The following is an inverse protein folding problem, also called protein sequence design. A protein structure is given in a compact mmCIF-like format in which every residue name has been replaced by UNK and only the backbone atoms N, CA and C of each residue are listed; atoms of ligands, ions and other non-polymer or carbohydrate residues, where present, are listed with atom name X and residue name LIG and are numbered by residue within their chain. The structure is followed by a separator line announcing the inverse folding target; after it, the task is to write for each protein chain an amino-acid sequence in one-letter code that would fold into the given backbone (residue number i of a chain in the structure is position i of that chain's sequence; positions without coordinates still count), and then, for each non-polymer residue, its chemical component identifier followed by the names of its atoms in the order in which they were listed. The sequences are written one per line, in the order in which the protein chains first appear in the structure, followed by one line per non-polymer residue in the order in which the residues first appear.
data_IF_800947216732
#
_entry.id   IF_800947216732
#
_cell.length_a   1.000
_cell.length_b   1.000
_cell.length_c   1.000
_cell.angle_alpha   90.00
_cell.angle_beta   90.00
_cell.angle_gamma   90.00
#
_symmetry.space_group_name_H-M   'P 1'
#
loop_
_entity.id
_entity.type
_entity.pdbx_description
1 polymer ?
#
# COMPACT_ATOMS: atom_id res chain seq x y z
N UNK A 1 -17.69 22.40 -4.77
CA UNK A 1 -17.89 21.41 -3.12
C UNK A 1 -18.40 19.98 -3.88
N UNK A 2 -19.78 20.09 -4.28
CA UNK A 2 -20.54 18.87 -4.77
C UNK A 2 -19.95 18.09 -6.33
N UNK A 3 -19.48 19.15 -7.45
CA UNK A 3 -19.11 18.50 -8.08
C UNK A 3 -17.95 18.10 -7.99
N UNK A 4 -16.90 18.25 -7.29
CA UNK A 4 -15.94 17.16 -6.67
C UNK A 4 -15.82 15.96 -5.68
N UNK A 5 -16.52 16.31 -5.27
CA UNK A 5 -17.63 15.43 -4.38
C UNK A 5 -17.73 13.76 -5.44
N UNK A 6 -18.36 14.39 -6.04
CA UNK A 6 -18.83 13.48 -6.89
C UNK A 6 -18.32 12.71 -7.82
N UNK A 7 -17.45 13.51 -8.56
CA UNK A 7 -16.00 13.26 -9.22
C UNK A 7 -15.25 12.12 -8.40
N UNK A 8 -14.84 12.11 -7.29
CA UNK A 8 -14.12 11.45 -6.40
C UNK A 8 -15.08 10.07 -6.05
N UNK A 9 -16.31 10.17 -5.61
CA UNK A 9 -17.21 9.35 -5.12
C UNK A 9 -17.35 8.05 -6.74
N UNK A 10 -17.65 8.51 -7.65
CA UNK A 10 -17.47 7.97 -9.08
C UNK A 10 -16.05 6.91 -9.20
N UNK A 11 -14.87 8.08 -8.77
CA UNK A 11 -13.54 7.10 -8.93
C UNK A 11 -13.39 6.23 -7.91
N UNK A 12 -13.76 6.57 -6.79
CA UNK A 12 -13.55 5.57 -5.50
C UNK A 12 -14.48 4.65 -5.44
N UNK A 13 -15.51 3.84 -6.38
CA UNK A 13 -16.51 3.34 -6.06
C UNK A 13 -15.96 2.46 -7.75
N UNK A 14 -15.45 2.83 -8.39
CA UNK A 14 -14.70 2.00 -9.64
C UNK A 14 -13.77 1.68 -9.12
N UNK A 15 -12.93 2.29 -8.63
CA UNK A 15 -11.31 1.51 -7.93
C UNK A 15 -11.35 0.41 -6.68
N UNK A 16 -12.61 0.97 -5.93
CA UNK A 16 -13.43 -0.81 -4.74
C UNK A 16 -13.84 -1.70 -5.79
N UNK A 17 -14.73 -1.43 -6.81
CA UNK A 17 -14.98 -2.21 -7.60
C UNK A 17 -14.18 -3.23 -8.28
N UNK A 18 -12.88 -3.32 -8.99
CA UNK A 18 -11.94 -2.96 -9.22
C UNK A 18 -11.09 -3.94 -8.51
N UNK A 19 -10.90 -3.29 -7.55
CA UNK A 19 -9.99 -4.16 -6.26
C UNK A 19 -10.76 -5.14 -5.61
N UNK A 20 -12.24 -5.24 -5.36
CA UNK A 20 -13.07 -6.37 -4.82
C UNK A 20 -12.99 -7.86 -5.89
N UNK A 21 -12.77 -7.07 -7.47
CA UNK A 21 -13.28 -8.23 -8.80
C UNK A 21 -11.58 -8.62 -8.61
N UNK A 22 -10.43 -7.89 -8.23
CA UNK A 22 -9.28 -8.56 -8.58
C UNK A 22 -8.95 -9.43 -7.05
N UNK A 23 -9.56 -9.14 -5.97
CA UNK A 23 -9.77 -10.17 -4.66
C UNK A 23 -10.13 -11.10 -5.02
N UNK A 24 -11.34 -11.14 -5.78
CA UNK A 24 -11.95 -12.41 -5.96
C UNK A 24 -11.25 -13.44 -6.83
N UNK A 25 -10.46 -12.50 -7.88
CA UNK A 25 -9.77 -13.58 -8.93
C UNK A 25 -8.68 -14.43 -8.05
N UNK A 26 -7.53 -13.40 -7.33
CA UNK A 26 -7.02 -13.67 -6.57
C UNK A 26 -6.89 -15.29 -5.08
N UNK A 27 -8.47 -14.69 -4.56
CA UNK A 27 -8.83 -15.77 -4.12
C UNK A 27 -9.49 -16.90 -4.54
N UNK A 28 -10.09 -16.81 -5.89
CA UNK A 28 -10.36 -18.37 -6.35
C UNK A 28 -9.37 -18.71 -6.96
N UNK A 29 -8.95 -18.22 -7.90
CA UNK A 29 -7.80 -18.92 -8.45
C UNK A 29 -6.25 -19.05 -8.17
N UNK A 30 -6.00 -18.41 -7.04
CA UNK A 30 -4.53 -17.93 -6.53
C UNK A 30 -3.47 -17.55 -7.40
N UNK A 31 -4.08 -16.70 -8.74
CA UNK A 31 -3.40 -16.04 -9.73
C UNK A 31 -3.15 -14.70 -9.22
N UNK A 32 -2.27 -14.06 -8.93
CA UNK A 32 -1.72 -12.78 -8.16
C UNK A 32 -0.76 -12.09 -9.65
N UNK A 33 -1.15 -11.02 -9.39
CA UNK A 33 0.06 -10.35 -10.56
C UNK A 33 1.48 -10.18 -9.85
N UNK A 34 2.32 -10.93 -10.84
CA UNK A 34 3.85 -10.71 -10.35
C UNK A 34 4.41 -9.74 -10.56
N UNK A 35 5.26 -9.35 -9.12
CA UNK A 35 5.98 -8.44 -9.40
C UNK A 35 7.33 -8.29 -10.38
N UNK A 36 6.94 -7.49 -11.66
CA UNK A 36 7.94 -7.02 -12.44
C UNK A 36 8.93 -6.97 -11.96
N UNK A 37 9.45 -5.94 -11.01
CA UNK A 37 10.77 -5.68 -10.62
C UNK A 37 11.11 -6.97 -10.24
N UNK A 38 11.09 -8.10 -9.05
CA UNK A 38 11.08 -9.06 -8.62
C UNK A 38 11.67 -10.38 -10.35
N UNK A 39 10.71 -10.46 -10.85
CA UNK A 39 11.06 -11.08 -11.72
C UNK A 39 12.01 -10.66 -13.22
N UNK A 40 12.88 -9.13 -13.19
CA UNK A 40 13.20 -8.78 -13.78
C UNK A 40 15.05 -9.08 -13.38
N UNK A 41 14.76 -8.30 -11.92
CA UNK A 41 16.27 -7.84 -11.00
C UNK A 41 16.39 -9.05 -10.21
N UNK A 42 15.62 -10.11 -9.67
CA UNK A 42 15.67 -11.35 -8.30
C UNK A 42 15.39 -10.83 -7.45
N UNK A 43 15.58 -9.25 -7.18
CA UNK A 43 15.51 -8.38 -5.59
C UNK A 43 13.83 -8.45 -5.51
N UNK A 44 13.87 -8.21 -3.83
CA UNK A 44 12.24 -7.81 -3.79
C UNK A 44 12.17 -6.23 -3.42
N UNK A 45 11.60 -5.48 -4.12
CA UNK A 45 11.16 -4.14 -3.22
C UNK A 45 10.02 -3.89 -2.34
N UNK A 46 10.14 -2.90 -2.09
CA UNK A 46 9.67 -2.77 -0.49
C UNK A 46 8.08 -2.80 -0.62
N UNK A 47 7.71 -2.68 -1.66
CA UNK A 47 6.31 -2.84 -2.10
C UNK A 47 5.39 -4.85 -2.55
N UNK A 48 6.95 -5.53 -2.96
CA UNK A 48 6.53 -7.09 -2.77
C UNK A 48 5.59 -7.68 -1.38
N UNK A 49 4.61 -8.22 -1.85
CA UNK A 49 3.94 -8.42 -0.83
C UNK A 49 2.66 -8.04 -0.57
N UNK A 50 2.17 -7.01 -1.33
CA UNK A 50 0.99 -5.87 -0.83
C UNK A 50 -0.23 -6.74 -0.88
N UNK A 51 -0.14 -7.40 -2.45
CA UNK A 51 -1.56 -7.97 -2.56
C UNK A 51 -1.60 -9.11 -1.35
N UNK A 52 -0.72 -10.29 -1.22
CA UNK A 52 -0.82 -10.72 0.19
C UNK A 52 -1.19 -9.97 1.51
N UNK A 53 -0.74 -8.77 1.63
CA UNK A 53 -0.93 -8.34 2.63
C UNK A 53 -2.67 -7.69 3.16
N UNK A 54 -2.87 -7.16 1.65
CA UNK A 54 -4.52 -6.50 1.74
C UNK A 54 -5.75 -7.94 1.91
N UNK A 55 -5.17 -8.87 1.37
CA UNK A 55 -5.75 -10.09 1.07
C UNK A 55 -5.93 -10.75 2.40
N UNK A 56 -5.11 -11.17 3.32
CA UNK A 56 -4.91 -11.02 4.86
C UNK A 56 -5.79 -9.86 5.75
N UNK A 57 -5.53 -8.93 5.66
CA UNK A 57 -6.29 -8.08 5.94
C UNK A 57 -7.72 -7.98 5.92
N UNK A 58 -7.91 -8.12 4.39
CA UNK A 58 -9.82 -8.71 4.45
C UNK A 58 -10.36 -9.80 5.03
N UNK A 59 -9.29 -10.60 5.19
CA UNK A 59 -9.50 -11.87 5.62
C UNK A 59 -9.74 -11.98 7.57
N UNK A 60 -9.42 -10.67 8.02
CA UNK A 60 -9.39 -9.98 9.29
C UNK A 60 -7.68 -10.83 10.17
N UNK A 61 -7.27 -11.77 9.25
CA UNK A 61 -5.66 -12.57 9.84
C UNK A 61 -4.65 -11.28 9.57
N UNK A 62 -4.39 -10.57 10.64
CA UNK A 62 -3.40 -9.44 10.94
C UNK A 62 -2.09 -10.37 10.91
N UNK A 63 -1.63 -11.56 11.42
CA UNK A 63 -0.20 -12.36 12.11
C UNK A 63 -0.19 -12.45 10.52
N UNK A 64 -0.50 -13.19 9.21
CA UNK A 64 -0.29 -13.03 8.17
C UNK A 64 -0.13 -11.70 6.97
N UNK A 65 -1.21 -10.91 7.94
CA UNK A 65 -0.58 -9.31 6.38
C UNK A 65 0.97 -9.13 6.99
N UNK A 66 0.92 -9.15 8.27
CA UNK A 66 2.28 -8.48 8.79
C UNK A 66 3.51 -9.56 8.33
N UNK A 67 3.61 -10.77 7.89
CA UNK A 67 4.32 -11.92 7.58
C UNK A 67 4.71 -11.27 6.13
N UNK A 68 3.29 -10.91 5.24
CA UNK A 68 3.61 -10.58 4.07
C UNK A 68 4.25 -9.21 3.98
N UNK A 69 4.25 -8.08 4.39
CA UNK A 69 4.97 -7.23 4.47
C UNK A 69 5.19 -6.55 5.52
N UNK A 70 5.90 -6.48 6.53
CA UNK A 70 5.85 -6.13 8.00
C UNK A 70 6.05 -4.75 8.38
N UNK A 71 6.90 -3.52 6.93
CA UNK A 71 7.27 -2.73 7.33
C UNK A 71 5.82 -1.72 6.70
N UNK A 72 5.56 -2.38 5.63
CA UNK A 72 4.68 -1.64 4.70
C UNK A 72 2.94 -1.60 6.07
N UNK A 73 2.74 -2.82 6.35
CA UNK A 73 1.78 -3.06 7.22
C UNK A 73 1.62 -2.12 8.59
N UNK A 74 3.08 -1.91 9.49
CA UNK A 74 2.79 -0.61 10.36
C UNK A 74 3.43 0.45 9.67
N UNK A 75 3.42 1.06 8.94
CA UNK A 75 3.31 2.43 8.22
C UNK A 75 2.58 2.82 7.73
N UNK A 76 1.58 1.97 7.56
CA UNK A 76 0.05 1.62 6.68
C UNK A 76 -0.67 2.66 7.11
N UNK A 77 -0.86 3.03 8.51
CA UNK A 77 -2.23 3.75 8.96
C UNK A 77 -1.44 5.55 9.05
N UNK A 78 -0.49 5.41 8.98
CA UNK A 78 0.51 6.96 8.66
C UNK A 78 0.04 7.46 7.15
N UNK A 79 0.28 6.29 6.13
CA UNK A 79 0.10 6.64 4.68
C UNK A 79 -1.29 6.80 4.52
N UNK A 80 -2.16 5.95 4.97
CA UNK A 80 -3.87 6.27 5.11
C UNK A 80 -4.64 7.92 5.71
N UNK A 81 -3.11 8.21 7.11
CA UNK A 81 -3.93 9.61 7.39
C UNK A 81 -3.22 10.80 6.22
N UNK A 82 -2.13 10.85 5.84
CA UNK A 82 -1.27 11.41 5.06
C UNK A 82 -2.73 11.57 3.39
N UNK A 83 -2.90 10.22 3.14
CA UNK A 83 -4.18 10.04 1.80
C UNK A 83 -5.20 10.60 2.38
N UNK A 84 -5.83 10.46 3.74
CA UNK A 84 -7.27 10.64 3.90
C UNK A 84 -7.28 12.54 3.85
N UNK A 85 -6.37 13.51 4.68
CA UNK A 85 -5.59 14.87 4.70
C UNK A 85 -5.96 15.56 3.12
N UNK A 86 -4.93 14.62 2.67
CA UNK A 86 -5.16 15.00 1.22
C UNK A 86 -5.97 15.12 0.51
N UNK A 87 -6.92 14.16 0.32
CA UNK A 87 -8.84 13.87 -0.03
C UNK A 87 -9.42 15.15 0.64
N UNK A 88 -9.62 15.32 1.93
CA UNK A 88 -9.82 15.90 2.64
C UNK A 88 -9.77 17.67 2.50
N UNK A 89 -8.51 17.99 2.03
CA UNK A 89 -8.61 19.34 1.76
C UNK A 89 -8.71 19.43 0.26
N UNK A 90 -8.80 18.41 -0.12
CA UNK A 90 -9.04 18.62 -1.97
C UNK A 90 -10.72 18.80 -2.03
N UNK A 91 -11.17 17.82 -1.61
CA UNK A 91 -12.29 17.53 -1.60
C UNK A 91 -13.50 19.03 -1.09
N UNK A 92 -12.92 19.76 0.09
CA UNK A 92 -13.51 20.77 1.19
C UNK A 92 -12.47 22.24 0.63
N UNK A 93 -11.32 22.36 -0.14
CA UNK A 93 -11.19 23.55 -0.23
C UNK A 93 -10.47 23.44 -1.73
N UNK A 94 -10.78 22.32 -2.55
CA UNK A 94 -10.03 22.08 -4.11
C UNK A 94 -8.93 21.88 -4.10
N UNK A 95 -7.95 22.18 -3.03
CA UNK A 95 -6.36 22.39 -2.97
C UNK A 95 -5.72 21.50 -1.86
N UNK A 96 -4.62 20.67 -2.92
CA UNK A 96 -3.89 19.81 -1.92
C UNK A 96 -3.02 20.88 -1.07
N UNK A 97 -3.00 20.64 0.22
CA UNK A 97 -2.19 21.08 1.28
C UNK A 97 -1.60 20.25 2.29
N UNK A 98 -0.23 20.80 2.22
CA UNK A 98 0.72 19.70 2.80
C UNK A 98 1.45 20.84 3.71
N UNK A 99 1.11 20.66 5.18
CA UNK A 99 1.77 20.84 6.06
C UNK A 99 3.38 20.88 6.17
N UNK A 100 4.72 21.50 6.86
CA UNK A 100 5.63 21.50 6.90
C UNK A 100 5.50 19.53 7.36
N UNK A 101 4.91 19.40 8.82
CA UNK A 101 4.78 18.24 9.19
C UNK A 101 4.71 17.11 8.46
N UNK A 102 3.80 17.37 7.44
CA UNK A 102 3.31 16.32 6.30
C UNK A 102 4.34 16.00 5.61
N UNK A 103 5.35 16.94 5.27
CA UNK A 103 6.00 16.69 4.48
C UNK A 103 7.41 16.13 4.90
N UNK A 104 7.57 16.37 6.52
CA UNK A 104 8.59 15.89 6.87
C UNK A 104 8.46 14.28 7.29
N UNK A 105 6.88 13.96 7.34
CA UNK A 105 6.45 12.58 7.40
C UNK A 105 6.44 11.76 6.56
N UNK A 106 6.46 12.67 5.00
CA UNK A 106 6.62 12.04 3.85
C UNK A 106 7.60 11.17 3.21
N UNK A 107 8.61 12.47 3.82
CA UNK A 107 9.88 11.82 3.64
C UNK A 107 10.41 10.74 4.42
N UNK A 108 10.36 10.84 5.49
CA UNK A 108 10.48 9.91 6.93
C UNK A 108 10.30 8.61 5.92
N UNK A 109 8.72 8.40 5.97
CA UNK A 109 8.40 7.05 5.37
C UNK A 109 8.75 6.55 4.29
N UNK A 110 9.09 7.59 3.13
CA UNK A 110 9.93 7.27 1.66
C UNK A 110 11.66 6.63 2.69
N UNK A 111 12.24 7.48 2.89
CA UNK A 111 13.51 7.25 3.80
C UNK A 111 12.72 5.21 4.11
N UNK A 112 12.37 5.26 5.05
CA UNK A 112 11.83 3.89 6.16
C UNK A 112 11.51 2.71 4.67
N UNK A 113 11.00 2.89 4.12
CA UNK A 113 10.71 1.80 2.42
C UNK A 113 11.89 1.82 1.94
N UNK A 114 12.94 2.99 1.39
CA UNK A 114 14.28 2.79 0.96
C UNK A 114 15.22 1.88 1.77
N UNK A 115 15.55 1.80 3.18
CA UNK A 115 16.16 1.03 3.96
C UNK A 115 15.65 -0.01 3.71
N UNK A 116 13.79 -0.58 4.25
CA UNK A 116 13.40 -1.54 4.49
C UNK A 116 13.79 -2.32 2.85
N UNK A 117 13.47 -1.55 2.12
CA UNK A 117 13.79 -2.37 0.35
C UNK A 117 15.14 -3.19 0.44
N UNK A 118 16.10 -2.19 0.49
CA UNK A 118 17.75 -2.25 1.27
C UNK A 118 17.85 -3.75 1.58
N UNK A 119 17.12 -3.75 3.16
CA UNK A 119 17.91 -4.77 4.13
C UNK A 119 17.05 -5.85 3.87
N UNK A 120 15.71 -6.14 3.27
CA UNK A 120 14.97 -7.04 2.61
C UNK A 120 15.87 -8.29 2.12
N UNK A 121 16.86 -7.60 1.30
CA UNK A 121 17.42 -8.76 0.26
C UNK A 121 18.90 -9.05 1.03
N UNK A 122 19.11 -8.45 2.16
CA UNK A 122 20.61 -9.14 2.58
C UNK A 122 20.15 -10.32 3.19
N UNK A 123 21.16 -11.41 3.61
CA UNK A 123 21.00 -12.85 3.84
C UNK A 123 20.83 -12.77 5.34
N UNK A 124 21.17 -12.01 6.17
CA UNK A 124 20.87 -12.11 7.53
C UNK A 124 19.25 -11.55 8.01
N UNK A 125 18.34 -11.23 6.62
CA UNK A 125 16.91 -10.48 6.89
C UNK A 125 16.43 -11.48 5.85
N UNK A 126 16.41 -12.91 5.95
CA UNK A 126 15.91 -13.04 4.79
C UNK A 126 14.25 -13.57 5.15
N UNK A 127 14.69 -12.79 6.44
CA UNK A 127 12.36 -12.83 6.81
C UNK A 127 11.81 -12.22 6.90
N UNK A 128 12.11 -11.15 6.20
CA UNK A 128 11.69 -10.01 5.95
C UNK A 128 10.96 -9.58 4.40
N UNK A 129 11.81 -10.97 3.73
CA UNK A 129 10.91 -11.34 1.92
C UNK A 129 9.63 -11.64 2.70
N UNK A 130 8.71 -11.95 1.56
CA UNK A 130 7.04 -11.78 2.02
C UNK A 130 7.34 -13.70 1.62
N UNK A 131 6.37 -14.37 2.40
CA UNK A 131 5.91 -16.11 2.62
C UNK A 131 5.23 -16.10 1.43
N UNK A 132 5.52 -16.98 0.77
CA UNK A 132 4.09 -17.23 -0.50
C UNK A 132 5.41 -16.78 -1.83
#
# INVERSE_FOLDING_TARGET
MKKRLLKFSTAAIILVAAGVLYYLIVSFTGFAIPCVFRKITGFYCPGCGVTGMLTHILRLDYKGAFECNQVLFVISPFILYLLGKMLYGYIRYGRLTLKKFDTVLTFVLIGILLVFGVVRNLPPFDFLRPYG
#
